data_IF_988126778324
#
_entry.id   IF_988126778324
#
_cell.length_a   1.000
_cell.length_b   1.000
_cell.length_c   1.000
_cell.angle_alpha   90.00
_cell.angle_beta   90.00
_cell.angle_gamma   90.00
#
_symmetry.space_group_name_H-M   'P 1'
#
loop_
_entity.id
_entity.type
_entity.pdbx_description
1 polymer ?
#
# COMPACT_ATOMS: atom_id res chain seq x y z
N UNK A 1 11.18 34.43 -11.22
CA UNK A 1 9.73 34.02 -10.43
C UNK A 1 9.80 32.59 -10.81
N UNK A 2 9.50 32.23 -12.21
CA UNK A 2 8.92 30.55 -12.18
C UNK A 2 10.05 29.70 -11.90
N UNK A 3 10.98 29.80 -11.91
CA UNK A 3 11.85 28.71 -11.03
C UNK A 3 11.73 28.62 -9.77
N UNK A 4 11.77 29.36 -8.98
CA UNK A 4 11.15 29.71 -7.91
C UNK A 4 10.27 28.86 -7.30
N UNK A 5 8.99 29.39 -8.42
CA UNK A 5 7.95 29.04 -7.98
C UNK A 5 7.37 27.26 -8.20
N UNK A 6 8.13 26.34 -9.51
CA UNK A 6 8.78 25.27 -9.66
C UNK A 6 9.41 24.73 -8.29
N UNK A 7 10.58 24.78 -8.10
CA UNK A 7 11.18 24.25 -7.11
C UNK A 7 10.42 24.56 -6.04
N UNK A 8 9.15 25.45 -5.46
CA UNK A 8 8.77 25.39 -4.28
C UNK A 8 7.64 24.20 -4.42
N UNK A 9 7.47 23.52 -5.51
CA UNK A 9 6.15 22.66 -5.78
C UNK A 9 6.66 22.12 -5.62
N UNK A 10 8.40 21.28 -5.90
CA UNK A 10 8.90 20.18 -5.96
C UNK A 10 8.95 19.85 -4.48
N UNK A 11 9.47 20.85 -3.80
CA UNK A 11 10.11 20.64 -2.25
C UNK A 11 8.83 20.24 -1.25
N UNK A 12 7.31 20.95 -1.50
CA UNK A 12 6.05 20.75 -1.06
C UNK A 12 5.97 19.21 -1.94
N UNK A 13 6.00 18.38 -3.10
CA UNK A 13 5.70 17.36 -3.30
C UNK A 13 6.43 16.31 -3.04
N UNK A 14 7.75 16.59 -2.86
CA UNK A 14 9.03 15.65 -2.01
C UNK A 14 8.38 15.51 -0.23
N UNK A 15 7.81 16.47 0.49
CA UNK A 15 7.18 16.39 1.42
C UNK A 15 6.19 15.70 1.48
N UNK A 16 5.22 15.80 1.06
CA UNK A 16 4.25 15.44 0.94
C UNK A 16 4.37 13.46 0.22
N UNK A 17 5.15 13.22 -0.27
CA UNK A 17 5.83 11.52 -0.89
C UNK A 17 6.21 11.44 0.93
N UNK A 18 7.20 11.92 1.56
CA UNK A 18 7.61 11.55 2.55
C UNK A 18 6.87 11.20 3.74
N UNK A 19 5.94 12.05 4.06
CA UNK A 19 4.77 12.17 4.90
C UNK A 19 3.97 11.22 4.52
N UNK A 20 3.25 10.71 2.93
CA UNK A 20 2.72 9.17 3.15
C UNK A 20 3.74 8.46 3.47
N UNK A 21 4.84 8.09 3.01
CA UNK A 21 5.75 6.97 3.50
C UNK A 21 5.81 6.91 5.05
N UNK A 22 5.83 7.87 5.73
CA UNK A 22 6.31 7.76 7.00
C UNK A 22 5.42 7.12 8.19
N UNK A 23 3.86 7.78 7.22
CA UNK A 23 2.67 6.98 7.73
C UNK A 23 2.01 6.17 7.52
N UNK A 24 2.68 5.31 5.78
CA UNK A 24 2.65 4.19 5.80
C UNK A 24 3.70 3.05 6.62
N UNK A 25 4.46 3.50 7.36
CA UNK A 25 5.41 2.44 8.06
C UNK A 25 5.23 2.91 9.10
N UNK A 26 4.64 3.75 9.76
CA UNK A 26 3.81 3.54 11.39
C UNK A 26 3.02 2.50 10.93
N UNK A 27 1.30 2.97 10.21
CA UNK A 27 0.59 1.87 10.17
C UNK A 27 1.27 0.39 9.86
N UNK A 28 2.18 0.39 8.97
CA UNK A 28 2.90 -1.13 8.47
C UNK A 28 3.18 -1.54 10.05
N UNK A 29 4.05 -0.97 11.08
CA UNK A 29 4.71 -1.27 12.11
C UNK A 29 3.60 -1.80 13.03
N UNK A 30 2.37 -1.53 13.00
CA UNK A 30 1.31 -2.06 14.09
C UNK A 30 0.69 -3.03 13.21
N UNK A 31 0.63 -3.16 11.93
CA UNK A 31 -0.12 -4.53 11.67
C UNK A 31 0.74 -5.32 11.26
N UNK A 32 2.02 -5.72 11.49
CA UNK A 32 3.02 -6.67 11.44
C UNK A 32 3.84 -6.62 12.43
N UNK A 33 3.34 -6.28 13.56
CA UNK A 33 3.74 -6.67 15.33
C UNK A 33 3.72 -8.18 15.71
N UNK A 34 5.27 -8.33 15.85
CA UNK A 34 5.05 -10.05 16.27
C UNK A 34 4.46 -10.07 17.44
N UNK A 35 3.78 -11.18 17.27
CA UNK A 35 2.69 -11.91 18.35
C UNK A 35 0.79 -11.53 18.13
N UNK A 36 0.95 -10.70 16.89
CA UNK A 36 -0.14 -10.35 16.87
C UNK A 36 -1.56 -10.93 16.04
N UNK A 37 -2.50 -11.68 16.33
CA UNK A 37 -3.52 -12.29 15.49
C UNK A 37 -4.07 -11.03 14.75
N UNK A 38 -4.16 -12.31 13.26
CA UNK A 38 -5.08 -11.43 11.83
C UNK A 38 -6.63 -10.90 12.80
N UNK A 39 -6.73 -9.88 13.00
CA UNK A 39 -8.16 -9.09 13.48
C UNK A 39 -8.25 -8.33 12.88
N UNK A 40 -10.09 -8.06 12.39
CA UNK A 40 -10.01 -6.69 11.32
C UNK A 40 -9.55 -5.27 11.49
N UNK A 41 -9.50 -5.47 12.73
CA UNK A 41 -8.62 -3.78 13.27
C UNK A 41 -7.42 -3.67 12.26
N UNK A 42 -6.25 -4.58 12.63
CA UNK A 42 -4.97 -4.86 12.36
C UNK A 42 -4.90 -4.82 11.02
N UNK A 43 -5.92 -5.80 10.50
CA UNK A 43 -5.68 -6.05 9.04
C UNK A 43 -6.01 -4.56 8.22
N UNK A 44 -7.39 -4.22 8.50
CA UNK A 44 -7.30 -2.56 8.14
C UNK A 44 -6.55 -1.53 8.14
N UNK A 45 -5.37 -1.55 9.18
CA UNK A 45 -4.61 -1.08 9.46
C UNK A 45 -3.25 -1.15 8.26
N UNK A 46 -3.17 -2.59 8.02
CA UNK A 46 -2.40 -3.17 7.37
C UNK A 46 -2.46 -2.57 5.67
N UNK A 47 -4.13 -2.84 5.50
CA UNK A 47 -4.48 -2.50 4.16
C UNK A 47 -4.07 -1.05 3.75
N UNK A 48 -4.77 -0.39 4.91
CA UNK A 48 -4.35 1.18 4.86
C UNK A 48 -3.04 1.80 4.37
N UNK A 49 -1.99 0.90 5.30
CA UNK A 49 -0.22 1.18 4.81
C UNK A 49 -0.33 0.30 3.59
N UNK A 50 -0.79 -0.64 2.92
CA UNK A 50 -0.34 -0.89 1.74
C UNK A 50 -1.12 0.36 0.82
N UNK A 51 -2.19 0.64 0.95
CA UNK A 51 -2.77 1.73 0.30
C UNK A 51 -1.26 3.64 0.24
N UNK A 52 -1.40 3.39 1.44
CA UNK A 52 -0.02 4.58 1.56
C UNK A 52 1.40 4.59 1.02
N UNK A 53 1.70 3.13 0.52
CA UNK A 53 2.76 3.16 0.38
C UNK A 53 2.78 3.08 -1.41
N UNK A 54 1.94 2.12 -2.04
CA UNK A 54 1.40 2.56 -3.20
C UNK A 54 0.86 4.22 -3.45
N UNK A 55 0.78 4.70 -2.79
CA UNK A 55 0.64 6.39 -3.35
C UNK A 55 1.58 6.81 -3.37
N UNK A 56 2.64 6.39 -2.20
CA UNK A 56 4.21 7.05 -2.11
C UNK A 56 4.45 6.66 -3.54
N UNK A 57 4.85 5.35 -3.85
CA UNK A 57 5.54 4.98 -5.26
C UNK A 57 4.80 5.99 -5.98
N UNK A 58 3.60 6.48 -6.47
CA UNK A 58 3.40 6.81 -7.65
C UNK A 58 3.27 8.19 -7.65
N UNK A 59 3.31 8.85 -5.91
CA UNK A 59 4.17 10.15 -6.27
C UNK A 59 5.91 10.04 -6.60
N UNK A 60 6.44 9.10 -6.24
CA UNK A 60 7.54 9.42 -6.54
C UNK A 60 8.19 8.98 -7.92
N UNK A 61 7.38 8.33 -8.77
CA UNK A 61 7.64 7.73 -10.47
C UNK A 61 6.75 8.86 -11.02
N UNK A 62 5.58 9.71 -10.38
CA UNK A 62 5.26 11.07 -11.43
C UNK A 62 5.90 12.31 -11.16
N UNK A 63 6.26 12.85 -11.99
CA UNK A 63 7.35 13.69 -12.54
C UNK A 63 6.33 15.10 -11.40
N UNK A 64 5.18 15.42 -11.40
CA UNK A 64 3.91 15.99 -11.27
C UNK A 64 3.60 15.99 -9.71
N UNK A 65 3.72 14.76 -9.02
CA UNK A 65 3.75 13.90 -8.36
C UNK A 65 2.32 13.64 -7.66
N UNK A 66 1.07 13.58 -8.94
CA UNK A 66 0.32 13.02 -8.71
C UNK A 66 0.07 11.88 -8.69
N UNK A 67 -1.37 11.57 -7.70
CA UNK A 67 -1.29 9.81 -8.02
C UNK A 67 -3.04 9.79 -8.18
N UNK A 68 -3.94 9.30 -8.44
CA UNK A 68 -5.28 8.58 -8.27
C UNK A 68 -5.17 8.85 -7.31
N UNK A 69 -6.51 9.73 -6.84
CA UNK A 69 -7.81 10.44 -6.07
C UNK A 69 -8.40 8.62 -5.41
N UNK A 70 -7.88 7.97 -5.79
CA UNK A 70 -8.88 6.39 -5.38
C UNK A 70 -7.86 5.52 -3.72
N UNK A 71 -8.98 5.00 -3.18
CA UNK A 71 -8.71 4.03 -2.11
C UNK A 71 -8.75 2.67 -2.25
N UNK A 72 -8.75 2.46 -4.03
CA UNK A 72 -9.23 1.21 -4.40
C UNK A 72 -7.86 0.20 -4.36
N UNK A 73 -7.07 -0.61 -3.98
CA UNK A 73 -6.13 -1.18 -4.16
C UNK A 73 -5.12 -1.47 -5.89
N UNK A 74 -6.29 -2.23 -6.24
CA UNK A 74 -6.33 -2.84 -7.06
C UNK A 74 -5.87 -1.77 -8.43
N UNK A 75 -6.80 -0.59 -8.10
CA UNK A 75 -6.40 0.43 -9.02
C UNK A 75 -5.17 0.89 -9.07
N UNK A 76 -4.86 1.50 -7.44
CA UNK A 76 -3.07 1.78 -7.19
C UNK A 76 -1.94 1.04 -7.70
N UNK A 77 -2.40 -0.30 -7.69
CA UNK A 77 -1.60 -1.23 -7.78
C UNK A 77 -0.81 -1.12 -9.71
N UNK A 78 -2.60 -0.99 -10.21
CA UNK A 78 -2.33 -1.03 -11.80
C UNK A 78 -2.00 0.22 -12.18
N UNK A 79 -1.99 1.27 -11.47
CA UNK A 79 -1.48 2.35 -11.78
C UNK A 79 0.26 2.28 -12.05
N UNK A 80 0.43 1.46 -10.84
CA UNK A 80 2.47 1.80 -10.95
C UNK A 80 2.81 1.30 -11.93
N UNK A 81 4.47 2.23 -12.39
CA UNK A 81 5.17 1.17 -13.58
C UNK A 81 4.72 -0.26 -13.31
N UNK A 82 5.24 -0.61 -14.77
CA UNK A 82 5.29 -2.36 -15.16
C UNK A 82 6.17 -2.96 -14.17
N UNK A 83 7.57 -2.22 -14.24
CA UNK A 83 8.93 -2.92 -13.40
C UNK A 83 8.61 -2.23 -12.10
N UNK A 84 7.68 -1.63 -11.23
CA UNK A 84 7.31 -1.51 -9.85
C UNK A 84 6.25 -2.87 -9.63
N UNK A 85 5.32 -3.26 -10.69
CA UNK A 85 4.26 -4.31 -10.34
C UNK A 85 5.23 -5.71 -10.02
N UNK A 86 6.24 -5.51 -11.39
CA UNK A 86 7.10 -6.82 -11.18
C UNK A 86 7.55 -7.27 -10.04
N UNK A 87 8.54 -6.21 -9.43
CA UNK A 87 9.24 -6.27 -8.35
C UNK A 87 8.57 -6.85 -7.70
N UNK A 88 7.10 -6.22 -6.74
CA UNK A 88 6.83 -6.55 -5.91
C UNK A 88 5.92 -7.69 -5.78
N UNK A 89 5.25 -8.37 -6.95
CA UNK A 89 5.05 -9.35 -7.56
C UNK A 89 5.95 -10.74 -7.09
N UNK A 90 7.03 -10.58 -7.37
CA UNK A 90 8.32 -11.48 -7.43
C UNK A 90 8.74 -11.33 -5.94
N UNK A 91 8.46 -9.87 -5.18
CA UNK A 91 8.99 -10.48 -3.52
C UNK A 91 7.90 -11.05 -2.51
N UNK A 92 6.96 -11.32 -3.28
CA UNK A 92 5.98 -12.01 -2.45
C UNK A 92 4.88 -12.92 -3.35
N UNK A 93 5.76 -13.79 -4.42
CA UNK A 93 5.08 -14.67 -5.57
C UNK A 93 4.77 -16.01 -4.53
N UNK A 94 5.47 -16.57 -3.69
CA UNK A 94 5.81 -17.42 -2.92
C UNK A 94 4.44 -17.81 -1.60
N UNK A 95 3.60 -16.77 -1.51
CA UNK A 95 2.86 -16.11 -0.89
C UNK A 95 1.01 -16.16 -1.93
N UNK A 96 1.37 -16.09 -2.88
CA UNK A 96 0.71 -15.68 -4.02
C UNK A 96 0.02 -16.88 -5.16
N UNK A 97 0.48 -17.92 -4.42
CA UNK A 97 0.62 -19.34 -5.75
C UNK A 97 -0.40 -20.11 -5.93
N UNK A 98 -1.78 -19.74 -4.61
CA UNK A 98 -2.76 -20.30 -5.03
C UNK A 98 -3.98 -19.12 -4.84
N UNK A 99 -3.90 -18.17 -4.83
CA UNK A 99 -4.32 -17.07 -5.20
C UNK A 99 -3.55 -16.02 -5.72
N UNK A 100 -3.25 -15.52 -6.91
CA UNK A 100 -2.89 -14.20 -7.55
C UNK A 100 -2.87 -13.07 -6.88
N UNK A 101 -2.00 -12.11 -6.69
CA UNK A 101 -1.98 -10.80 -6.14
C UNK A 101 -3.21 -10.38 -6.41
N UNK A 102 -3.24 -9.81 -7.97
CA UNK A 102 -4.27 -9.54 -8.75
C UNK A 102 -5.67 -9.49 -7.44
N UNK A 103 -5.93 -10.92 -7.67
CA UNK A 103 -7.44 -11.53 -7.17
C UNK A 103 -7.33 -10.69 -5.48
N UNK A 104 -6.02 -11.04 -4.74
CA UNK A 104 -6.39 -10.41 -3.26
C UNK A 104 -6.50 -9.19 -3.18
N UNK A 105 -6.01 -8.20 -4.33
CA UNK A 105 -6.21 -6.71 -4.08
C UNK A 105 -7.11 -6.75 -4.51
N UNK A 106 -7.99 -7.05 -5.75
CA UNK A 106 -9.00 -7.23 -6.41
C UNK A 106 -10.21 -7.18 -4.99
N UNK A 107 -10.38 -8.29 -4.31
CA UNK A 107 -10.81 -8.89 -2.95
C UNK A 107 -10.83 -7.73 -2.00
N UNK A 108 -9.55 -7.10 -1.61
CA UNK A 108 -9.50 -6.12 -1.00
C UNK A 108 -9.33 -5.14 -1.18
N UNK A 109 -10.01 -4.52 -2.45
CA UNK A 109 -9.40 -3.20 -3.06
C UNK A 109 -10.11 -1.84 -2.32
N UNK A 110 -11.35 -2.02 -1.68
CA UNK A 110 -11.80 -0.93 -0.84
C UNK A 110 -11.30 -1.49 1.10
N UNK A 111 -10.04 -2.39 1.25
CA UNK A 111 -10.02 -2.93 2.27
C UNK A 111 -10.00 -2.07 3.44
N UNK A 112 -10.18 -0.90 3.37
CA UNK A 112 -9.34 -0.06 4.76
C UNK A 112 -11.22 0.23 5.12
N UNK A 113 -12.05 0.37 4.31
CA UNK A 113 -13.61 0.62 4.58
C UNK A 113 -13.93 -0.77 4.99
N UNK A 114 -13.31 -1.10 4.20
CA UNK A 114 -14.63 -3.17 4.58
C UNK A 114 -14.42 -3.56 5.52
N UNK A 115 -12.96 -3.28 6.52
CA UNK A 115 -12.24 -4.30 7.82
C UNK A 115 -12.45 -3.75 8.29
N UNK A 116 -13.03 -1.89 7.97
CA UNK A 116 -12.87 -0.83 9.46
C UNK A 116 -14.24 -1.37 9.63
N UNK A 117 -15.35 -1.93 9.16
CA UNK A 117 -17.10 -1.96 9.65
C UNK A 117 -17.29 -3.09 10.01
N UNK A 118 -16.46 -4.02 9.38
CA UNK A 118 -17.30 -5.52 9.03
C UNK A 118 -16.38 -6.04 10.18
N UNK A 119 -16.21 -5.48 11.65
CA UNK A 119 -15.41 -6.48 12.92
C UNK A 119 -16.67 -7.11 13.18
N UNK A 120 -17.87 -6.89 12.74
CA UNK A 120 -19.08 -7.88 13.09
C UNK A 120 -19.39 -9.17 12.07
N UNK A 121 -18.78 -9.38 11.20
CA UNK A 121 -18.60 -10.08 10.16
C UNK A 121 -17.70 -11.80 11.05
N UNK A 122 -18.09 -12.76 11.26
CA UNK A 122 -17.81 -14.08 11.67
C UNK A 122 -16.86 -14.89 10.94
N UNK A 123 -16.56 -14.37 9.04
CA UNK A 123 -16.61 -15.40 8.38
C UNK A 123 -15.30 -14.16 7.40
N UNK A 124 -14.48 -13.86 8.12
CA UNK A 124 -12.94 -13.05 7.38
C UNK A 124 -11.91 -13.75 7.18
N UNK A 125 -11.86 -14.71 5.90
CA UNK A 125 -10.34 -14.89 5.42
C UNK A 125 -9.88 -14.38 4.79
N UNK A 126 -8.68 -13.81 5.54
CA UNK A 126 -7.11 -13.18 4.72
C UNK A 126 -6.14 -13.98 5.14
N UNK A 127 -5.25 -14.83 4.25
CA UNK A 127 -4.05 -15.20 4.14
C UNK A 127 -3.30 -14.19 5.17
N UNK A 128 -2.91 -14.81 6.25
CA UNK A 128 -2.24 -13.68 7.48
C UNK A 128 -0.70 -13.58 6.93
N UNK A 129 -0.48 -15.12 6.15
CA UNK A 129 1.18 -14.83 5.52
C UNK A 129 1.19 -14.28 4.35
N UNK A 130 0.11 -14.23 3.38
CA UNK A 130 0.44 -13.55 1.73
C UNK A 130 -0.03 -11.72 2.46
N UNK A 131 -0.98 -11.26 3.59
CA UNK A 131 -0.90 -10.06 4.18
C UNK A 131 0.33 -9.73 4.21
N UNK A 132 1.13 -10.19 5.33
CA UNK A 132 2.16 -9.66 5.73
C UNK A 132 3.51 -9.55 4.94
N UNK A 133 3.79 -10.62 3.77
CA UNK A 133 4.02 -10.52 2.59
C UNK A 133 4.14 -9.73 1.80
N UNK A 134 2.89 -9.21 1.39
CA UNK A 134 2.47 -7.86 0.75
C UNK A 134 3.04 -6.88 1.64
N UNK A 135 2.85 -6.43 2.88
CA UNK A 135 3.14 -4.83 3.23
C UNK A 135 4.90 -5.06 3.43
N UNK A 136 5.02 -6.26 3.63
CA UNK A 136 6.97 -6.27 3.43
C UNK A 136 7.74 -5.74 1.94
N UNK A 137 6.98 -6.45 1.42
CA UNK A 137 7.57 -6.38 0.23
C UNK A 137 6.99 -5.22 -0.57
N UNK A 138 5.83 -4.14 -0.05
CA UNK A 138 5.60 -3.01 -0.48
C UNK A 138 6.70 -2.20 0.43
N UNK A 139 6.78 -2.18 1.24
CA UNK A 139 7.68 -1.57 2.44
C UNK A 139 9.00 -1.75 1.84
N UNK A 140 10.02 -2.77 1.44
CA UNK A 140 11.03 -3.26 1.18
C UNK A 140 11.16 -2.21 -0.62
N UNK A 141 10.23 -2.36 -1.11
CA UNK A 141 10.38 -1.55 -2.61
C UNK A 141 10.65 -0.51 -2.28
N UNK A 142 9.39 0.34 -0.99
CA UNK A 142 9.72 1.58 -1.37
C UNK A 142 10.97 2.46 -0.60
N UNK A 143 11.92 1.48 0.22
CA UNK A 143 13.57 1.70 0.27
C UNK A 143 14.29 1.67 -0.75
N UNK A 144 13.66 0.91 -1.92
CA UNK A 144 14.86 1.48 -3.26
C UNK A 144 14.49 3.02 -3.96
#
# INVERSE_FOLDING_TARGET
MYAQSEKNKGEVKQKKMEACLEAANIYASFATKEGMLPRPPYIAIGLFACELYMKALLMKRDPKGCYAHTHNLLDLFQALPALDQQKIEEACENHFSEKPLLDFLAENAEGFEKWRYDFETKEMTISHFAFLALINALRDHCKN
#
